data_IF_281826826576
#
_entry.id   IF_281826826576
#
_cell.length_a   1.000
_cell.length_b   1.000
_cell.length_c   1.000
_cell.angle_alpha   90.00
_cell.angle_beta   90.00
_cell.angle_gamma   90.00
#
_symmetry.space_group_name_H-M   'P 1'
#
loop_
_entity.id
_entity.type
_entity.pdbx_description
1 polymer ?
#
# COMPACT_ATOMS: atom_id res chain seq x y z
N UNK A 1 5.04 6.43 5.54
CA UNK A 1 3.32 6.46 5.46
C UNK A 1 2.52 5.78 5.65
N UNK A 2 1.49 6.19 7.09
CA UNK A 2 0.53 5.59 7.25
C UNK A 2 -0.37 4.74 6.11
N UNK A 3 -0.69 4.12 6.03
CA UNK A 3 -1.68 2.88 5.01
C UNK A 3 -2.64 1.94 5.43
N UNK A 4 -3.81 1.45 5.14
CA UNK A 4 -4.42 0.18 5.28
C UNK A 4 -4.35 -0.84 4.17
N UNK A 5 -2.85 -0.78 3.62
CA UNK A 5 -2.71 -2.15 3.16
C UNK A 5 -2.66 -3.73 4.09
N UNK A 6 -2.60 -3.30 4.85
CA UNK A 6 -2.59 -4.79 5.58
C UNK A 6 -3.90 -4.99 5.79
N UNK A 7 -4.59 -4.17 6.37
CA UNK A 7 -5.61 -4.36 6.42
C UNK A 7 -6.72 -5.17 5.40
N UNK A 8 -6.66 -4.32 4.39
CA UNK A 8 -7.52 -4.14 2.75
C UNK A 8 -7.01 -5.87 2.57
N UNK A 9 -5.89 -6.12 2.72
CA UNK A 9 -5.02 -7.28 2.37
C UNK A 9 -5.65 -8.72 3.14
N UNK A 10 -5.40 -8.64 4.31
CA UNK A 10 -6.42 -9.63 5.21
C UNK A 10 -7.88 -9.81 4.64
N UNK A 11 -8.39 -8.51 4.55
CA UNK A 11 -10.02 -8.57 4.14
C UNK A 11 -10.00 -9.22 2.66
N UNK A 12 -9.26 -9.25 2.00
CA UNK A 12 -9.49 -10.10 0.99
C UNK A 12 -8.96 -11.51 1.11
N UNK A 13 -8.22 -11.97 2.01
CA UNK A 13 -7.88 -13.70 2.30
C UNK A 13 -6.71 -13.77 1.68
N UNK A 14 -5.95 -12.66 0.99
CA UNK A 14 -4.37 -12.97 0.28
C UNK A 14 -3.10 -12.89 1.58
N UNK A 15 -2.07 -13.80 0.82
CA UNK A 15 -0.81 -13.52 1.93
C UNK A 15 0.19 -12.54 0.94
N UNK A 16 1.32 -11.76 1.98
CA UNK A 16 1.52 -10.95 1.70
C UNK A 16 2.92 -11.93 0.39
N UNK A 17 2.86 -13.03 0.34
CA UNK A 17 3.44 -13.22 -1.00
C UNK A 17 2.77 -13.31 -1.86
N UNK A 18 1.28 -13.71 -1.54
CA UNK A 18 0.78 -14.04 -2.63
C UNK A 18 0.16 -12.49 -3.59
N UNK A 19 0.20 -11.19 -2.74
CA UNK A 19 0.27 -10.06 -3.27
C UNK A 19 1.32 -9.30 -4.00
N UNK A 20 2.12 -10.00 -3.49
CA UNK A 20 3.76 -9.69 -3.98
C UNK A 20 4.31 -10.28 -5.22
N UNK A 21 3.33 -11.58 -5.78
CA UNK A 21 3.21 -12.45 -6.90
C UNK A 21 2.47 -11.23 -7.73
N UNK A 22 1.39 -11.04 -7.50
CA UNK A 22 0.98 -10.39 -8.28
C UNK A 22 0.99 -9.04 -8.86
N UNK A 23 1.92 -8.20 -7.75
CA UNK A 23 2.03 -6.30 -7.67
C UNK A 23 3.73 -6.93 -8.82
N UNK A 24 4.07 -8.09 -8.70
CA UNK A 24 5.70 -8.20 -9.27
C UNK A 24 6.72 -7.72 -8.44
N UNK A 25 6.39 -7.69 -6.75
CA UNK A 25 7.15 -7.00 -6.16
C UNK A 25 7.77 -8.00 -5.17
N UNK A 26 8.59 -8.18 -4.53
CA UNK A 26 9.09 -8.97 -3.81
C UNK A 26 8.31 -9.15 -1.93
N UNK A 27 8.20 -10.20 -1.27
CA UNK A 27 7.85 -9.99 -0.06
C UNK A 27 8.07 -9.08 0.72
N UNK A 28 9.16 -8.66 0.80
CA UNK A 28 9.81 -7.97 1.50
C UNK A 28 9.18 -6.65 1.20
N UNK A 29 9.37 -6.30 0.31
CA UNK A 29 8.60 -5.01 -0.46
C UNK A 29 7.12 -4.75 0.59
N UNK A 30 6.56 -5.96 0.31
CA UNK A 30 4.72 -5.68 0.65
C UNK A 30 5.12 -5.67 2.14
N UNK A 31 5.80 -6.53 2.98
CA UNK A 31 5.76 -6.04 4.56
C UNK A 31 6.16 -4.76 4.86
N UNK A 32 7.18 -4.14 3.84
CA UNK A 32 7.79 -2.89 4.49
C UNK A 32 7.03 -1.56 4.20
N UNK A 33 6.22 -2.09 2.85
CA UNK A 33 4.72 -0.67 2.72
C UNK A 33 3.98 -0.84 4.03
N UNK A 34 3.47 -2.27 4.19
CA UNK A 34 2.44 -2.41 5.47
C UNK A 34 2.76 -1.61 6.84
N UNK A 35 4.11 -1.84 6.93
CA UNK A 35 4.82 -0.81 8.21
C UNK A 35 5.12 0.70 8.40
N UNK A 36 4.93 0.67 6.86
CA UNK A 36 4.96 2.36 6.41
C UNK A 36 6.33 2.99 6.72
N UNK A 37 7.37 1.99 6.48
CA UNK A 37 8.93 2.18 6.51
C UNK A 37 8.75 2.88 5.14
N UNK A 38 8.66 3.04 4.09
CA UNK A 38 8.68 3.19 2.89
C UNK A 38 7.68 3.67 1.99
N UNK A 39 7.68 4.81 1.02
CA UNK A 39 6.31 5.48 0.24
C UNK A 39 6.08 4.18 -1.28
N UNK A 40 5.38 3.61 -1.62
CA UNK A 40 5.67 3.11 -2.93
C UNK A 40 5.81 3.94 -4.11
N UNK A 41 6.63 3.60 -5.07
CA UNK A 41 6.46 4.22 -6.29
C UNK A 41 5.03 4.53 -7.23
N UNK A 42 4.70 5.62 -7.81
CA UNK A 42 3.36 6.16 -7.99
C UNK A 42 2.91 5.26 -8.50
N UNK A 43 3.77 3.93 -9.94
CA UNK A 43 3.41 2.59 -10.32
C UNK A 43 3.14 1.91 -9.52
N UNK A 44 3.92 1.46 -8.31
CA UNK A 44 3.29 0.43 -7.19
C UNK A 44 2.12 1.07 -6.56
N UNK A 45 2.23 1.82 -6.47
CA UNK A 45 0.63 2.37 -6.04
C UNK A 45 -0.86 2.66 -7.08
N UNK A 46 -0.69 2.67 -7.72
CA UNK A 46 -1.26 2.55 -9.21
C UNK A 46 -1.97 1.39 -9.36
N UNK A 47 -0.54 0.25 -9.70
CA UNK A 47 -1.22 -1.05 -9.69
C UNK A 47 -2.07 -1.65 -8.35
N UNK A 48 -1.56 -1.54 -6.97
CA UNK A 48 -2.39 -1.99 -5.55
C UNK A 48 -3.81 -1.41 -5.42
N UNK A 49 -3.95 -0.23 -5.83
CA UNK A 49 -5.17 0.27 -5.94
C UNK A 49 -5.96 -0.59 -7.32
N UNK A 50 -5.47 -0.57 -8.52
CA UNK A 50 -6.16 -1.07 -9.28
C UNK A 50 -6.73 -2.52 -8.99
N UNK A 51 -5.68 -3.19 -8.44
CA UNK A 51 -5.90 -4.85 -7.93
C UNK A 51 -7.06 -5.19 -6.54
N UNK A 52 -7.07 -4.02 -6.13
CA UNK A 52 -8.50 -4.15 -4.69
C UNK A 52 -9.21 -3.20 -5.28
N UNK A 53 -9.34 -2.38 -6.43
CA UNK A 53 -10.42 -1.93 -7.15
C UNK A 53 -10.96 -0.32 -6.17
N UNK A 54 -9.71 0.00 -5.60
CA UNK A 54 -9.80 1.24 -4.53
C UNK A 54 -9.27 2.30 -5.13
N UNK A 55 -9.59 3.19 -4.31
CA UNK A 55 -8.35 4.87 -4.76
C UNK A 55 -7.39 4.47 -3.90
N UNK A 56 -6.44 5.40 -4.27
CA UNK A 56 -4.84 6.11 -3.58
C UNK A 56 -5.63 6.03 -2.20
N UNK A 57 -5.77 7.15 -2.18
CA UNK A 57 -6.66 7.88 -0.97
C UNK A 57 -7.45 6.86 0.08
N UNK A 58 -7.95 5.51 -0.52
CA UNK A 58 -8.76 4.89 0.42
C UNK A 58 -7.63 3.71 0.84
N UNK A 59 -5.94 3.74 0.71
CA UNK A 59 -5.17 2.80 0.83
C UNK A 59 -4.15 3.62 1.82
N UNK A 60 -3.47 4.16 1.13
CA UNK A 60 -2.32 4.90 1.78
C UNK A 60 -3.14 6.37 2.39
N UNK A 61 -3.02 7.09 3.88
CA UNK A 61 -3.16 8.09 4.16
C UNK A 61 -2.18 8.87 4.09
N UNK A 62 -1.93 9.86 3.52
CA UNK A 62 -1.37 10.77 3.47
C UNK A 62 -1.70 12.23 4.65
N UNK A 63 -1.22 12.22 6.05
CA UNK A 63 -1.84 13.07 7.29
C UNK A 63 -1.31 14.48 6.88
N UNK A 64 0.04 14.18 6.13
CA UNK A 64 0.55 16.01 5.71
C UNK A 64 1.44 16.67 6.76
N UNK A 65 1.61 17.30 6.72
CA UNK A 65 2.10 17.89 8.20
C UNK A 65 1.72 19.29 8.58
N UNK A 66 1.39 19.45 8.09
CA UNK A 66 1.54 20.04 7.94
C UNK A 66 1.73 21.38 7.67
N UNK A 67 1.96 21.21 7.91
CA UNK A 67 2.37 21.56 7.86
C UNK A 67 2.08 22.79 7.65
N UNK A 68 2.52 21.96 7.32
CA UNK A 68 2.68 22.78 6.33
C UNK A 68 2.21 23.62 5.99
N UNK A 69 2.01 23.09 6.65
CA UNK A 69 1.72 23.37 5.85
C UNK A 69 1.55 23.84 5.88
N UNK A 70 1.91 24.55 5.56
CA UNK A 70 1.76 25.20 4.85
C UNK A 70 1.60 25.74 4.79
#
# INVERSE_FOLDING_TARGET
MNNRLEEIRKENQITQEELASVLEVSRQTISSLEKGRYNPSIILAFKIARYFNMSIEEIFIYEGDDENAK
#
